data_IF_761080685948
#
_entry.id   IF_761080685948
#
_cell.length_a   1.000
_cell.length_b   1.000
_cell.length_c   1.000
_cell.angle_alpha   90.00
_cell.angle_beta   90.00
_cell.angle_gamma   90.00
#
_symmetry.space_group_name_H-M   'P 1'
#
loop_
_entity.id
_entity.type
_entity.pdbx_description
1 polymer ?
#
# COMPACT_ATOMS: atom_id res chain seq x y z
N UNK A 1 -12.78 6.57 14.53
CA UNK A 1 -11.38 7.19 14.58
C UNK A 1 -11.79 8.18 12.79
N UNK A 2 -11.03 9.44 13.37
CA UNK A 2 -12.27 10.45 12.00
C UNK A 2 -10.79 10.16 10.58
N UNK A 3 -11.73 10.37 9.62
CA UNK A 3 -10.92 10.30 8.52
C UNK A 3 -9.15 11.50 8.47
N UNK A 4 -9.87 12.58 8.91
CA UNK A 4 -9.04 13.54 9.05
C UNK A 4 -7.48 12.94 9.52
N UNK A 5 -8.07 12.47 10.74
CA UNK A 5 -6.62 12.00 11.87
C UNK A 5 -6.17 10.39 10.90
N UNK A 6 -6.69 10.21 10.32
CA UNK A 6 -6.07 8.94 10.01
C UNK A 6 -4.80 9.39 8.73
N UNK A 7 -5.72 10.74 7.86
CA UNK A 7 -5.22 11.48 6.92
C UNK A 7 -3.61 11.69 7.22
N UNK A 8 -3.46 12.81 8.37
CA UNK A 8 -2.76 13.38 8.92
C UNK A 8 -1.28 12.06 9.42
N UNK A 9 -2.00 11.16 9.96
CA UNK A 9 -0.53 9.73 10.56
C UNK A 9 -0.50 9.48 9.05
N UNK A 10 -0.82 9.11 7.97
CA UNK A 10 -0.40 8.54 6.91
C UNK A 10 0.61 8.96 6.12
N UNK A 11 -0.10 10.55 6.17
CA UNK A 11 1.24 11.75 5.84
C UNK A 11 2.34 12.19 6.28
N UNK A 12 2.30 11.93 7.47
CA UNK A 12 3.61 12.08 8.51
C UNK A 12 4.16 10.59 8.04
N UNK A 13 4.04 9.44 7.88
CA UNK A 13 4.68 8.39 7.28
C UNK A 13 4.77 8.03 5.94
N UNK A 14 4.75 9.73 5.31
CA UNK A 14 5.12 9.52 3.65
C UNK A 14 3.96 9.41 2.68
N UNK A 15 2.83 8.96 3.17
CA UNK A 15 1.71 8.17 2.48
C UNK A 15 1.09 9.70 1.63
N UNK A 16 1.10 9.72 0.39
CA UNK A 16 -0.02 10.75 -0.19
C UNK A 16 -1.60 10.09 -0.24
N UNK A 17 -2.71 11.02 0.44
CA UNK A 17 -3.77 10.78 0.37
C UNK A 17 -4.67 11.62 -0.37
N UNK A 18 -5.60 11.05 -1.10
CA UNK A 18 -6.63 11.43 -1.88
C UNK A 18 -8.05 11.31 -1.65
N UNK A 19 -9.04 12.32 -1.06
CA UNK A 19 -10.22 12.15 -0.53
C UNK A 19 -10.94 12.19 -2.06
N UNK A 20 -12.09 11.07 -2.46
CA UNK A 20 -12.86 10.95 -3.52
C UNK A 20 -14.50 11.51 -3.07
N UNK A 21 -15.30 12.22 -3.76
CA UNK A 21 -16.78 12.20 -3.58
C UNK A 21 -17.92 11.41 -3.30
N UNK A 22 -17.44 10.17 -3.72
CA UNK A 22 -17.74 8.67 -3.44
C UNK A 22 -17.70 8.15 -2.12
N UNK A 23 -17.07 8.88 -1.06
CA UNK A 23 -16.67 8.07 0.02
C UNK A 23 -15.71 7.21 0.62
N UNK A 24 -14.42 7.38 -1.09
CA UNK A 24 -13.37 6.49 -0.62
C UNK A 24 -12.45 7.64 -0.80
N UNK A 25 -11.27 6.95 -0.04
CA UNK A 25 -9.69 7.70 0.14
C UNK A 25 -8.92 6.37 -0.22
N UNK A 26 -7.45 7.50 -1.49
CA UNK A 26 -6.87 6.62 -1.98
C UNK A 26 -5.45 6.82 -1.00
N UNK A 27 -4.86 5.98 -0.77
CA UNK A 27 -3.37 5.67 0.01
C UNK A 27 -2.19 5.74 -1.01
N UNK A 28 -1.42 6.48 -1.18
CA UNK A 28 -0.42 6.05 -2.58
C UNK A 28 1.01 6.54 -1.85
N UNK A 29 1.56 5.21 -2.16
CA UNK A 29 3.58 6.01 -2.03
C UNK A 29 4.39 5.38 -2.74
N UNK A 30 5.45 5.96 -3.39
CA UNK A 30 6.81 5.14 -3.91
C UNK A 30 7.07 4.12 -3.07
N UNK A 31 7.52 3.05 -3.66
CA UNK A 31 8.22 1.63 -2.71
C UNK A 31 9.92 2.41 -3.09
N UNK A 32 10.64 1.89 -2.41
CA UNK A 32 12.35 2.14 -2.30
C UNK A 32 13.00 1.82 -3.90
N UNK A 33 11.94 0.76 -4.20
CA UNK A 33 12.53 0.41 -5.91
C UNK A 33 11.73 1.43 -7.21
N UNK A 34 10.66 2.47 -6.77
CA UNK A 34 10.48 3.17 -7.23
C UNK A 34 8.84 3.06 -7.75
N UNK A 35 8.07 2.00 -7.71
CA UNK A 35 7.15 1.61 -7.90
C UNK A 35 6.08 1.76 -7.14
N UNK A 36 5.03 2.22 -7.98
CA UNK A 36 4.04 3.33 -7.52
C UNK A 36 3.13 2.63 -7.17
N UNK A 37 3.00 2.63 -5.26
CA UNK A 37 1.98 1.47 -4.75
C UNK A 37 0.76 2.24 -4.45
N UNK A 38 -0.57 1.75 -4.56
CA UNK A 38 -1.66 2.68 -3.71
C UNK A 38 -2.79 1.44 -3.65
N UNK A 39 -3.79 1.96 -2.71
CA UNK A 39 -4.66 1.39 -2.23
C UNK A 39 -6.04 2.14 -2.08
N UNK A 40 -7.33 1.70 -1.88
CA UNK A 40 -8.35 2.40 -1.66
C UNK A 40 -9.27 1.76 -0.29
N UNK A 41 -9.96 2.98 0.78
CA UNK A 41 -10.77 2.32 1.18
C UNK A 41 -12.06 2.89 1.21
N UNK A 42 -13.06 3.14 2.05
CA UNK A 42 -13.96 3.99 2.35
C UNK A 42 -13.98 4.35 3.67
N UNK A 43 -13.98 5.66 3.41
CA UNK A 43 -13.72 6.49 4.74
C UNK A 43 -14.53 6.56 5.83
N UNK A 44 -15.02 5.94 5.76
CA UNK A 44 -15.95 5.42 7.36
C UNK A 44 -15.36 4.49 8.01
N UNK A 45 -14.92 3.69 7.18
CA UNK A 45 -14.34 2.02 8.19
C UNK A 45 -12.55 2.29 7.56
N UNK A 46 -11.87 3.36 7.46
CA UNK A 46 -10.77 3.37 7.19
C UNK A 46 -10.19 2.50 7.92
N UNK A 47 -10.16 2.81 9.18
CA UNK A 47 -8.96 2.34 10.30
C UNK A 47 -9.09 0.60 10.05
N UNK A 48 -10.47 0.10 9.86
CA UNK A 48 -10.38 -1.32 9.99
C UNK A 48 -9.90 -2.17 8.53
N UNK A 49 -10.17 -0.84 7.35
CA UNK A 49 -9.74 -1.62 6.37
C UNK A 49 -8.37 -1.43 5.81
N UNK A 50 -7.98 -0.57 6.42
CA UNK A 50 -6.45 -0.55 6.62
C UNK A 50 -6.09 -1.93 7.04
N UNK A 51 -6.08 -2.34 8.08
CA UNK A 51 -5.52 -2.92 8.72
C UNK A 51 -6.16 -4.59 8.12
N UNK A 52 -7.26 -4.55 7.55
CA UNK A 52 -7.36 -5.72 6.82
C UNK A 52 -6.71 -6.06 5.58
N UNK A 53 -6.23 -4.79 4.59
CA UNK A 53 -5.41 -4.29 3.88
C UNK A 53 -4.38 -5.11 4.24
N UNK A 54 -3.68 -4.32 5.41
CA UNK A 54 -2.09 -5.09 5.85
C UNK A 54 -2.22 -6.80 5.76
N UNK A 55 -3.32 -7.03 6.33
CA UNK A 55 -3.76 -8.70 6.97
C UNK A 55 -3.66 -9.74 5.85
N UNK A 56 -4.06 -9.19 4.43
CA UNK A 56 -4.47 -10.10 3.09
C UNK A 56 -3.60 -9.66 1.95
N UNK A 57 -2.46 -8.61 2.52
CA UNK A 57 -1.20 -8.54 1.89
C UNK A 57 -0.28 -9.09 1.78
N UNK A 58 -0.27 -10.50 0.78
CA UNK A 58 0.56 -11.71 -0.15
C UNK A 58 1.60 -11.48 -1.02
N UNK A 59 2.99 -11.09 -0.09
CA UNK A 59 4.21 -10.90 -0.37
C UNK A 59 4.62 -11.57 -1.84
N UNK A 60 4.38 -12.95 -1.54
CA UNK A 60 4.20 -13.90 -2.59
C UNK A 60 3.41 -13.41 -3.78
N UNK A 61 2.28 -13.48 -3.54
CA UNK A 61 1.46 -13.29 -4.99
C UNK A 61 2.00 -12.08 -5.73
N UNK A 62 2.40 -10.44 -4.69
CA UNK A 62 2.81 -9.55 -5.48
C UNK A 62 3.85 -9.87 -6.19
N UNK A 63 4.96 -10.71 -5.86
CA UNK A 63 5.76 -10.94 -6.79
C UNK A 63 5.68 -12.03 -7.50
N UNK A 64 4.78 -13.20 -7.50
CA UNK A 64 4.26 -14.06 -8.65
C UNK A 64 3.65 -12.84 -10.00
N UNK A 65 2.57 -11.80 -9.33
CA UNK A 65 1.84 -10.92 -10.68
C UNK A 65 3.03 -10.25 -11.47
N UNK A 66 3.94 -9.83 -10.79
CA UNK A 66 5.64 -9.18 -11.48
C UNK A 66 5.66 -10.45 -12.21
N UNK A 67 6.12 -11.03 -11.93
CA UNK A 67 6.82 -12.35 -12.65
C UNK A 67 6.22 -13.02 -14.28
N UNK A 68 4.91 -12.87 -13.64
CA UNK A 68 3.56 -13.37 -14.51
C UNK A 68 3.64 -12.21 -15.97
N UNK A 69 4.19 -10.50 -15.34
CA UNK A 69 3.98 -9.91 -15.89
C UNK A 69 5.19 -9.98 -17.05
N UNK A 70 6.31 -10.06 -16.41
CA UNK A 70 7.52 -10.15 -17.22
C UNK A 70 7.56 -11.68 -18.58
N UNK A 71 6.92 -12.27 -17.96
CA UNK A 71 6.57 -13.52 -19.24
C UNK A 71 6.32 -13.16 -20.20
N UNK A 72 4.99 -12.42 -19.98
CA UNK A 72 4.19 -11.94 -21.08
C UNK A 72 5.06 -10.98 -21.98
N UNK A 73 6.24 -10.80 -21.28
CA UNK A 73 6.71 -9.34 -22.06
C UNK A 73 6.78 -7.66 -21.87
N UNK A 74 6.16 -8.27 -20.87
CA UNK A 74 6.36 -6.67 -20.12
C UNK A 74 7.65 -5.98 -20.23
N UNK A 75 7.64 -4.81 -20.79
CA UNK A 75 8.37 -3.83 -20.41
C UNK A 75 9.00 -3.34 -18.70
N UNK A 76 10.69 -3.16 -18.65
CA UNK A 76 10.93 -2.06 -17.25
C UNK A 76 10.44 -3.10 -16.02
N UNK A 77 10.12 -4.67 -16.14
CA UNK A 77 9.87 -5.00 -15.04
C UNK A 77 11.75 -5.37 -14.08
N UNK A 78 11.36 -4.91 -12.66
CA UNK A 78 12.79 -5.31 -11.92
C UNK A 78 13.15 -6.78 -12.05
N UNK A 79 14.56 -7.12 -11.81
CA UNK A 79 15.00 -8.32 -11.24
C UNK A 79 14.18 -9.04 -10.18
N UNK A 80 14.18 -10.35 -10.75
CA UNK A 80 13.46 -11.31 -9.18
C UNK A 80 13.89 -10.54 -7.94
N UNK A 81 15.39 -10.53 -7.40
CA UNK A 81 15.41 -9.50 -6.12
C UNK A 81 15.25 -8.49 -5.71
N UNK A 82 15.12 -7.75 -6.98
CA UNK A 82 14.33 -6.39 -6.30
C UNK A 82 12.79 -6.30 -6.47
N UNK A 83 12.12 -7.42 -6.87
CA UNK A 83 10.77 -7.34 -6.96
C UNK A 83 10.58 -7.91 -5.04
N UNK A 84 11.11 -8.91 -4.76
CA UNK A 84 10.88 -9.33 -3.07
C UNK A 84 11.50 -8.60 -2.59
N UNK A 85 12.79 -8.08 -2.28
CA UNK A 85 13.01 -6.68 -1.56
C UNK A 85 11.97 -5.34 -1.42
N UNK A 86 11.36 -5.46 -2.89
CA UNK A 86 10.30 -3.91 -2.89
C UNK A 86 8.84 -4.88 -2.21
N UNK A 87 8.47 -5.87 -2.82
CA UNK A 87 7.07 -6.46 -2.03
C UNK A 87 7.02 -6.84 0.09
N UNK A 88 8.35 -6.85 0.01
CA UNK A 88 8.76 -6.87 2.21
C UNK A 88 8.58 -5.51 2.41
N UNK A 89 9.18 -4.25 1.42
CA UNK A 89 8.89 -2.90 1.71
C UNK A 89 7.75 -2.66 2.05
N UNK A 90 7.05 -3.18 0.56
CA UNK A 90 5.78 -1.99 0.73
C UNK A 90 4.84 -3.39 1.72
N UNK A 91 4.66 -4.36 1.94
CA UNK A 91 4.62 -4.79 3.80
C UNK A 91 4.89 -4.42 5.02
N UNK A 92 5.97 -3.81 4.88
CA UNK A 92 6.54 -2.67 6.07
C UNK A 92 6.09 -1.44 6.32
N UNK A 93 5.67 -0.68 4.72
CA UNK A 93 5.01 0.49 4.63
C UNK A 93 3.37 0.57 5.12
N UNK A 94 2.84 -0.85 5.10
CA UNK A 94 1.47 -1.32 5.39
C UNK A 94 1.52 -1.32 7.08
N UNK A 95 2.59 -1.99 7.25
CA UNK A 95 2.63 -2.52 8.57
C UNK A 95 2.54 -0.86 9.91
N UNK A 96 3.43 -0.21 9.24
CA UNK A 96 3.73 0.91 10.37
C UNK A 96 2.65 1.67 9.82
N UNK A 97 1.98 1.97 8.66
CA UNK A 97 0.73 2.64 8.75
C UNK A 97 -0.62 2.25 9.80
N UNK A 98 -0.81 0.54 9.35
CA UNK A 98 -1.64 -0.38 9.85
C UNK A 98 -1.55 0.04 11.70
N UNK A 99 -0.46 0.10 12.04
CA UNK A 99 -0.06 0.17 13.58
C UNK A 99 -0.33 1.47 14.33
N UNK A 100 0.39 2.64 13.59
CA UNK A 100 0.11 3.92 13.85
C UNK A 100 -1.46 3.89 13.91
N UNK A 101 -2.26 3.64 12.86
CA UNK A 101 -3.81 3.88 12.93
C UNK A 101 -4.42 3.33 14.14
N UNK A 102 -4.32 2.16 14.43
CA UNK A 102 -4.62 1.10 15.57
C UNK A 102 -4.06 1.81 17.46
N UNK A 103 -2.92 2.06 16.84
CA UNK A 103 -2.69 2.81 18.19
C UNK A 103 -3.04 4.32 18.73
N UNK A 104 -3.39 4.85 17.80
CA UNK A 104 -3.78 6.30 17.97
C UNK A 104 -5.24 6.52 18.93
#
# INVERSE_FOLDING_TARGET
MKITKIKEIAERLGWRVDEYDDGTVEFSQCSPAGEDFSFTVNAEEAAKEIYEYYNGFDVDEHIEMWIEARENGAHGVPSTRQLVEDAEDISKMLKELADAVVSS
#
